data_IF_031952803540
#
_entry.id   IF_031952803540
#
_cell.length_a   1.000
_cell.length_b   1.000
_cell.length_c   1.000
_cell.angle_alpha   90.00
_cell.angle_beta   90.00
_cell.angle_gamma   90.00
#
_symmetry.space_group_name_H-M   'P 1'
#
loop_
_entity.id
_entity.type
_entity.pdbx_description
1 polymer ?
#
# COMPACT_ATOMS: atom_id res chain seq x y z
N UNK A 1 15.77 -20.93 33.94
CA UNK A 1 15.90 -19.25 33.08
C UNK A 1 15.65 -19.60 31.91
N UNK A 2 14.75 -19.50 31.12
CA UNK A 2 14.35 -19.79 29.75
C UNK A 2 14.98 -18.26 28.61
N UNK A 3 16.06 -18.44 28.37
CA UNK A 3 15.93 -17.25 27.51
C UNK A 3 14.79 -17.51 25.88
N UNK A 4 14.14 -16.97 26.06
CA UNK A 4 13.05 -16.29 24.94
C UNK A 4 13.76 -15.65 23.81
N UNK A 5 13.96 -16.31 22.94
CA UNK A 5 14.05 -16.03 21.50
C UNK A 5 12.96 -15.56 21.25
N UNK A 6 13.38 -14.64 21.03
CA UNK A 6 12.67 -12.99 20.25
C UNK A 6 11.98 -13.19 18.90
N UNK A 7 10.75 -13.88 18.46
CA UNK A 7 10.54 -14.18 17.02
C UNK A 7 10.61 -12.70 16.42
N UNK A 8 11.48 -12.50 15.74
CA UNK A 8 11.55 -11.30 14.81
C UNK A 8 10.32 -11.54 13.68
N UNK A 9 8.75 -11.45 14.34
CA UNK A 9 7.91 -11.41 13.49
C UNK A 9 8.00 -9.92 12.47
N UNK A 10 8.77 -10.15 11.22
CA UNK A 10 8.67 -9.13 10.49
C UNK A 10 7.21 -8.62 10.19
N UNK A 11 7.70 -6.81 9.87
CA UNK A 11 5.95 -6.44 9.30
C UNK A 11 5.92 -6.56 7.86
N UNK A 12 5.39 -7.59 7.43
CA UNK A 12 5.62 -7.70 5.94
C UNK A 12 3.84 -7.81 6.13
N UNK A 13 3.47 -8.40 6.97
CA UNK A 13 1.76 -8.54 7.27
C UNK A 13 1.21 -7.20 6.97
N UNK A 14 1.38 -5.94 7.82
CA UNK A 14 0.90 -4.94 7.81
C UNK A 14 1.13 -3.60 6.77
N UNK A 15 2.56 -4.09 5.93
CA UNK A 15 2.84 -3.29 4.60
C UNK A 15 1.62 -3.77 3.35
N UNK A 16 1.30 -5.18 3.48
CA UNK A 16 0.55 -5.99 2.65
C UNK A 16 -1.16 -5.40 2.96
N UNK A 17 -1.61 -5.21 4.28
CA UNK A 17 -2.68 -5.18 4.14
C UNK A 17 -3.04 -3.68 3.69
N UNK A 18 -2.02 -2.66 4.58
CA UNK A 18 -1.57 -1.13 3.79
C UNK A 18 -1.98 -0.75 2.24
N UNK A 19 -1.03 -1.35 2.01
CA UNK A 19 -0.98 -1.28 0.22
C UNK A 19 -2.88 -1.71 0.03
N UNK A 20 -3.07 -2.83 0.02
CA UNK A 20 -4.06 -3.18 -0.58
C UNK A 20 -5.35 -2.27 -0.10
N UNK A 21 -5.20 -1.72 1.26
CA UNK A 21 -6.32 -0.48 1.71
C UNK A 21 -6.30 0.58 0.44
N UNK A 22 -4.96 1.24 0.11
CA UNK A 22 -4.65 2.46 -0.51
C UNK A 22 -5.01 2.24 -1.71
N UNK A 23 -4.70 1.19 -2.60
CA UNK A 23 -5.20 0.40 -3.91
C UNK A 23 -6.85 0.83 -3.61
N UNK A 24 -7.51 -0.03 -3.07
CA UNK A 24 -8.52 0.22 -3.03
C UNK A 24 -9.30 1.39 -2.93
N UNK A 25 -8.72 2.44 -2.51
CA UNK A 25 -9.25 4.08 -2.14
C UNK A 25 -8.82 5.03 -3.17
N UNK A 26 -8.02 3.84 -3.95
CA UNK A 26 -7.16 4.52 -5.10
C UNK A 26 -8.70 4.48 -6.10
N UNK A 27 -9.19 3.38 -6.25
CA UNK A 27 -10.09 2.62 -7.14
C UNK A 27 -11.62 3.84 -6.80
N UNK A 28 -12.27 3.58 -5.22
CA UNK A 28 -12.80 4.68 -5.37
C UNK A 28 -12.93 6.32 -5.86
N UNK A 29 -11.60 6.70 -5.59
CA UNK A 29 -11.26 8.18 -5.96
C UNK A 29 -11.79 8.32 -7.50
N UNK A 30 -11.04 7.63 -8.21
CA UNK A 30 -11.37 7.12 -9.60
C UNK A 30 -12.97 7.44 -9.82
N UNK A 31 -13.70 6.37 -8.77
CA UNK A 31 -15.40 6.34 -8.96
C UNK A 31 -15.76 7.88 -9.31
N UNK A 32 -15.30 8.52 -7.84
CA UNK A 32 -15.77 9.92 -7.59
C UNK A 32 -15.40 10.73 -8.73
N UNK A 33 -14.25 10.61 -9.17
CA UNK A 33 -13.76 11.41 -10.01
C UNK A 33 -14.79 11.76 -11.59
N UNK A 34 -15.32 10.30 -11.99
CA UNK A 34 -16.25 10.23 -12.86
C UNK A 34 -17.56 11.30 -12.68
N UNK A 35 -18.07 10.91 -11.11
CA UNK A 35 -19.00 11.67 -10.63
C UNK A 35 -19.31 13.13 -10.44
N UNK A 36 -17.88 13.91 -10.52
CA UNK A 36 -17.28 15.49 -10.50
C UNK A 36 -16.31 15.59 -11.16
N UNK A 37 -16.86 15.90 -12.86
CA UNK A 37 -16.30 16.13 -14.00
C UNK A 37 -15.48 17.42 -13.83
N UNK A 38 -15.52 18.13 -12.85
CA UNK A 38 -15.22 19.68 -12.50
C UNK A 38 -13.47 19.42 -11.72
N UNK A 39 -13.49 18.25 -10.83
CA UNK A 39 -12.30 17.53 -10.09
C UNK A 39 -11.55 16.56 -10.56
N UNK A 40 -12.25 15.92 -11.50
CA UNK A 40 -11.55 14.38 -12.18
C UNK A 40 -9.90 14.81 -12.49
N UNK A 41 -9.30 15.64 -13.02
CA UNK A 41 -7.67 15.74 -12.68
C UNK A 41 -7.52 15.85 -11.65
N UNK A 42 -7.60 16.07 -10.71
CA UNK A 42 -6.96 16.56 -9.01
C UNK A 42 -7.64 14.88 -8.37
N UNK A 43 -8.99 14.33 -8.67
CA UNK A 43 -9.29 12.96 -8.00
C UNK A 43 -8.00 11.94 -8.48
N UNK A 44 -8.28 12.14 -9.86
CA UNK A 44 -7.00 10.87 -10.57
C UNK A 44 -5.85 11.11 -10.07
N UNK A 45 -5.41 12.16 -10.13
CA UNK A 45 -3.94 12.58 -9.86
C UNK A 45 -4.11 12.16 -8.13
N UNK A 46 -4.79 12.24 -7.12
CA UNK A 46 -4.83 11.66 -5.86
C UNK A 46 -4.92 10.05 -5.80
N UNK A 47 -5.66 9.56 -7.04
CA UNK A 47 -5.86 8.48 -7.17
C UNK A 47 -4.14 7.30 -7.54
N UNK A 48 -3.97 8.09 -8.46
CA UNK A 48 -2.59 7.42 -9.25
C UNK A 48 -1.30 7.49 -7.70
N UNK A 49 -1.65 8.60 -7.37
CA UNK A 49 -0.23 8.91 -6.02
C UNK A 49 -0.40 7.53 -5.00
N UNK A 50 -1.76 7.40 -4.72
CA UNK A 50 -1.99 6.48 -3.56
C UNK A 50 -1.93 5.25 -4.44
N UNK A 51 -2.01 4.94 -5.91
CA UNK A 51 -1.77 3.22 -6.11
C UNK A 51 -0.26 3.47 -6.28
N UNK A 52 0.92 4.22 -6.37
CA UNK A 52 2.42 4.27 -6.50
C UNK A 52 2.67 4.19 -5.40
N UNK A 53 2.09 4.43 -4.24
CA UNK A 53 2.11 4.42 -2.77
C UNK A 53 2.29 2.96 -2.47
N UNK A 54 1.29 2.52 -3.25
CA UNK A 54 1.25 1.10 -2.33
C UNK A 54 1.88 0.01 -3.18
N UNK A 55 1.95 0.19 -4.30
CA UNK A 55 2.84 -0.67 -5.89
C UNK A 55 4.38 -0.06 -4.56
N UNK A 56 4.93 0.81 -3.79
CA UNK A 56 6.11 0.93 -3.72
C UNK A 56 6.37 -0.02 -2.24
N UNK A 57 5.16 0.47 -1.44
CA UNK A 57 5.40 -0.75 -0.42
C UNK A 57 5.03 -2.12 -0.74
N UNK A 58 4.74 -2.58 -1.99
CA UNK A 58 4.73 -4.33 -1.84
C UNK A 58 5.93 -4.66 -2.65
N UNK A 59 6.85 -3.33 -3.12
CA UNK A 59 8.16 -3.67 -3.84
C UNK A 59 9.55 -3.47 -2.80
N UNK A 60 9.22 -3.12 -1.37
CA UNK A 60 9.74 -3.06 -0.26
C UNK A 60 10.16 -4.34 0.26
N UNK A 61 9.42 -5.65 -0.10
CA UNK A 61 9.48 -6.94 -0.01
C UNK A 61 10.33 -7.61 -0.88
N UNK A 62 11.63 -7.10 -0.68
CA UNK A 62 12.62 -8.22 -1.44
C UNK A 62 13.20 -9.36 -0.60
N UNK A 63 13.59 -10.48 -0.82
CA UNK A 63 13.58 -11.46 0.40
C UNK A 63 15.13 -10.77 1.20
N UNK A 64 15.56 -11.59 2.15
CA UNK A 64 16.48 -12.02 2.84
C UNK A 64 17.57 -12.63 1.69
N UNK A 65 18.75 -12.26 1.24
CA UNK A 65 19.81 -13.17 0.57
C UNK A 65 19.99 -13.99 1.73
N UNK A 66 20.06 -15.50 1.01
CA UNK A 66 20.32 -16.75 1.50
C UNK A 66 22.07 -16.91 1.50
N UNK A 67 22.34 -16.63 3.14
CA UNK A 67 24.04 -16.93 3.38
C UNK A 67 24.46 -17.72 3.29
#
# INVERSE_FOLDING_TARGET
MIRGKLLNIKPMVDDEIAAAALHYAAVEMRATAREVPRRAEVLNSIADLMADIARSMMKGSVPEMIH
#
